data_IF_988681354707
#
_entry.id   IF_988681354707
#
_cell.length_a   1.000
_cell.length_b   1.000
_cell.length_c   1.000
_cell.angle_alpha   90.00
_cell.angle_beta   90.00
_cell.angle_gamma   90.00
#
_symmetry.space_group_name_H-M   'P 1'
#
loop_
_entity.id
_entity.type
_entity.pdbx_description
1 polymer ?
#
# COMPACT_ATOMS: atom_id res chain seq x y z
N UNK A 1 18.67 38.65 12.95
CA UNK A 1 17.05 38.23 13.32
C UNK A 1 16.93 36.87 12.10
N UNK A 2 17.02 36.02 12.99
CA UNK A 2 16.95 34.16 11.88
C UNK A 2 15.94 34.16 11.27
N UNK A 3 15.54 34.06 10.07
CA UNK A 3 14.54 33.06 9.00
C UNK A 3 14.36 32.03 9.66
N UNK A 4 13.79 31.25 10.38
CA UNK A 4 13.58 30.30 10.59
C UNK A 4 12.88 29.90 9.05
N UNK A 5 13.54 29.00 8.48
CA UNK A 5 12.78 28.40 6.97
C UNK A 5 11.73 27.51 7.36
N UNK A 6 10.47 27.98 7.42
CA UNK A 6 9.31 26.91 7.26
C UNK A 6 9.03 25.63 6.41
N UNK A 7 9.55 24.66 7.48
CA UNK A 7 9.56 23.30 6.24
C UNK A 7 7.97 23.23 6.22
N UNK A 8 7.35 22.93 5.33
CA UNK A 8 5.97 22.97 5.03
C UNK A 8 6.18 21.60 5.71
N UNK A 9 5.07 21.57 7.20
CA UNK A 9 5.22 20.50 7.57
C UNK A 9 4.51 19.21 6.94
N UNK A 10 5.49 18.42 6.75
CA UNK A 10 5.60 16.97 5.63
C UNK A 10 4.04 16.50 6.10
N UNK A 11 3.37 16.21 5.12
CA UNK A 11 1.73 15.22 6.15
C UNK A 11 2.13 13.89 6.08
N UNK A 12 1.71 13.38 7.52
CA UNK A 12 1.90 12.49 7.48
C UNK A 12 1.22 11.00 6.39
N UNK A 13 1.63 9.76 5.91
CA UNK A 13 1.51 8.88 4.98
C UNK A 13 0.59 8.29 5.92
N UNK A 14 -0.51 7.83 4.70
CA UNK A 14 -1.46 6.80 4.96
C UNK A 14 -0.58 5.51 5.00
N UNK A 15 -1.04 4.82 5.77
CA UNK A 15 -0.75 2.95 5.56
C UNK A 15 -2.51 2.14 5.69
N UNK A 16 -2.25 1.62 4.74
CA UNK A 16 -3.09 0.84 4.38
C UNK A 16 -3.27 -0.84 4.54
N UNK A 17 -3.98 -1.42 5.30
CA UNK A 17 -3.83 -2.67 5.34
C UNK A 17 -5.11 -3.31 5.21
N UNK A 18 -5.17 -4.06 5.01
CA UNK A 18 -6.33 -6.05 5.10
C UNK A 18 -5.83 -6.97 4.86
N UNK A 19 -7.12 -7.53 5.86
CA UNK A 19 -6.75 -8.88 6.58
C UNK A 19 -7.79 -9.99 6.24
N UNK A 20 -7.76 -11.11 6.34
CA UNK A 20 -8.64 -12.41 5.62
C UNK A 20 -8.64 -13.07 6.81
N UNK A 21 -7.79 -12.78 8.00
CA UNK A 21 -7.83 -13.50 9.62
C UNK A 21 -8.03 -12.94 10.42
N UNK A 22 -8.36 -12.62 11.95
CA UNK A 22 -7.83 -12.16 13.10
C UNK A 22 -6.63 -12.46 13.52
N UNK A 23 -5.48 -12.54 12.77
CA UNK A 23 -4.51 -12.98 13.62
C UNK A 23 -3.83 -11.67 14.13
N UNK A 24 -4.03 -11.46 15.60
CA UNK A 24 -3.23 -10.27 16.28
C UNK A 24 -1.98 -9.86 15.90
N UNK A 25 -1.38 -11.14 15.75
CA UNK A 25 0.32 -11.12 15.62
C UNK A 25 0.64 -10.48 14.52
N UNK A 26 0.05 -11.49 13.18
CA UNK A 26 0.49 -10.76 12.23
C UNK A 26 0.13 -9.61 11.61
N UNK A 27 -0.86 -8.38 12.29
CA UNK A 27 -1.30 -7.74 12.11
C UNK A 27 -0.57 -6.86 13.16
N UNK A 28 -0.06 -6.48 14.39
CA UNK A 28 1.04 -6.28 15.03
C UNK A 28 2.16 -5.80 14.23
N UNK A 29 2.55 -7.20 13.63
CA UNK A 29 3.97 -6.92 12.92
C UNK A 29 4.10 -6.33 11.51
N UNK A 30 2.84 -6.39 11.04
CA UNK A 30 2.67 -5.25 9.55
C UNK A 30 2.53 -3.75 9.94
N UNK A 31 1.76 -3.45 11.04
CA UNK A 31 1.44 -2.33 11.28
C UNK A 31 3.18 -1.68 11.86
N UNK A 32 4.25 -2.12 12.81
CA UNK A 32 5.33 -1.90 13.63
C UNK A 32 6.46 -1.93 11.59
N UNK A 33 6.14 -2.99 11.04
CA UNK A 33 7.18 -3.01 9.95
C UNK A 33 6.98 -1.55 9.01
N UNK A 34 5.48 -1.20 8.92
CA UNK A 34 5.18 0.15 8.10
C UNK A 34 5.77 1.57 8.73
N UNK A 35 5.65 1.44 10.61
CA UNK A 35 6.09 2.79 11.16
C UNK A 35 7.25 2.40 11.04
N UNK A 36 8.34 1.67 11.04
CA UNK A 36 9.64 1.58 10.37
C UNK A 36 10.02 1.96 9.19
N UNK A 37 9.36 1.33 8.63
CA UNK A 37 9.68 2.03 7.04
C UNK A 37 9.41 3.24 7.22
N UNK A 38 8.37 3.88 7.50
CA UNK A 38 7.75 5.38 7.70
C UNK A 38 9.12 5.94 8.36
N UNK A 39 9.80 5.47 9.27
CA UNK A 39 11.12 6.54 9.71
C UNK A 39 12.28 6.26 8.70
N UNK A 40 12.21 5.38 8.38
CA UNK A 40 13.72 4.94 7.31
C UNK A 40 13.31 5.99 5.89
N UNK A 41 12.13 5.92 6.05
CA UNK A 41 11.89 7.50 5.12
C UNK A 41 11.96 8.38 5.31
N UNK A 42 12.51 8.56 7.11
CA UNK A 42 12.17 10.15 7.18
C UNK A 42 11.02 11.00 7.22
N UNK A 43 9.97 9.98 7.12
CA UNK A 43 8.39 11.11 7.04
C UNK A 43 7.81 10.60 8.27
N UNK A 44 6.62 11.14 8.73
CA UNK A 44 5.70 11.56 9.83
C UNK A 44 5.36 10.02 10.14
N UNK A 45 5.06 8.98 11.13
CA UNK A 45 3.95 8.10 11.17
C UNK A 45 2.80 8.38 10.68
N UNK A 46 2.62 6.90 10.32
CA UNK A 46 1.71 6.79 9.84
C UNK A 46 0.53 6.29 9.97
N UNK A 47 -0.75 7.13 9.31
CA UNK A 47 -1.96 7.09 9.76
C UNK A 47 -3.16 5.78 9.14
N UNK A 48 -3.13 4.87 10.19
CA UNK A 48 -3.95 3.63 9.47
C UNK A 48 -5.14 3.51 9.17
N UNK A 49 -5.42 3.00 8.16
CA UNK A 49 -6.58 2.39 7.35
C UNK A 49 -6.61 0.64 7.33
N UNK A 50 -7.59 0.64 8.41
CA UNK A 50 -7.54 -1.27 8.26
C UNK A 50 -8.91 -1.67 8.24
N UNK A 51 -9.06 -2.71 7.37
CA UNK A 51 -9.88 -3.48 6.77
C UNK A 51 -9.61 -5.14 7.21
N UNK A 52 -10.99 -5.37 7.62
CA UNK A 52 -11.37 -6.81 7.67
C UNK A 52 -12.36 -7.65 6.44
N UNK A 53 -11.46 -8.24 6.14
CA UNK A 53 -12.38 -9.46 5.17
C UNK A 53 -12.93 -10.74 6.15
N UNK A 54 -14.06 -10.84 5.85
CA UNK A 54 -14.67 -12.26 6.59
C UNK A 54 -14.44 -13.12 5.33
N UNK A 55 -14.58 -14.35 5.35
CA UNK A 55 -14.70 -15.42 4.53
C UNK A 55 -16.16 -15.21 4.02
N UNK A 56 -16.65 -15.05 2.71
CA UNK A 56 -18.03 -14.69 2.41
C UNK A 56 -18.38 -13.36 2.45
N UNK A 57 -17.45 -12.44 2.72
CA UNK A 57 -18.07 -11.11 2.21
C UNK A 57 -18.03 -10.59 1.33
N UNK A 58 -19.10 -9.80 0.63
CA UNK A 58 -19.22 -9.73 -0.61
C UNK A 58 -18.08 -8.67 -1.54
N UNK A 59 -17.89 -9.37 -2.22
CA UNK A 59 -16.69 -8.58 -3.16
C UNK A 59 -16.96 -7.57 -4.13
N UNK A 60 -17.94 -7.83 -3.82
CA UNK A 60 -18.76 -6.45 -4.75
C UNK A 60 -18.59 -4.72 -4.32
N UNK A 61 -18.16 -4.81 -2.70
CA UNK A 61 -18.23 -3.56 -1.80
C UNK A 61 -17.12 -2.56 -1.76
N UNK A 62 -17.03 -1.97 -2.07
CA UNK A 62 -16.16 -0.80 -1.34
C UNK A 62 -15.17 -1.14 -0.16
N UNK A 63 -14.31 -1.89 0.57
CA UNK A 63 -14.07 -1.86 1.88
C UNK A 63 -14.01 -0.69 2.43
N UNK A 64 -14.76 -0.24 3.41
CA UNK A 64 -14.80 1.01 4.33
C UNK A 64 -13.56 2.04 4.93
N UNK A 65 -12.86 1.19 5.07
CA UNK A 65 -11.57 1.72 5.50
C UNK A 65 -10.94 2.15 3.99
N UNK A 66 -10.57 1.57 3.39
CA UNK A 66 -10.26 2.17 1.91
C UNK A 66 -11.17 3.15 1.41
N UNK A 67 -12.12 3.33 1.25
CA UNK A 67 -13.07 4.47 1.53
C UNK A 67 -13.10 5.89 1.89
N UNK A 68 -12.58 5.42 3.62
CA UNK A 68 -12.25 6.38 4.27
C UNK A 68 -10.46 6.89 3.89
N UNK A 69 -10.01 6.23 3.33
CA UNK A 69 -8.31 6.55 2.75
C UNK A 69 -8.64 7.84 1.41
N UNK A 70 -9.43 6.95 0.67
CA UNK A 70 -9.72 7.81 -0.49
C UNK A 70 -10.09 9.11 -0.32
N UNK A 71 -11.61 9.32 0.78
CA UNK A 71 -11.64 10.45 0.84
C UNK A 71 -10.51 11.46 1.65
N UNK A 72 -9.69 10.96 2.52
CA UNK A 72 -8.52 11.62 3.08
C UNK A 72 -7.62 11.74 2.26
N UNK A 73 -7.27 11.45 1.05
CA UNK A 73 -6.38 11.59 -0.29
C UNK A 73 -6.93 12.75 -0.75
N UNK A 74 -8.45 12.77 -1.36
CA UNK A 74 -8.73 13.66 -1.84
C UNK A 74 -9.36 14.85 -1.02
N UNK A 75 -9.01 14.69 0.59
CA UNK A 75 -8.92 16.05 0.81
C UNK A 75 -7.47 16.68 1.30
N UNK A 76 -6.59 16.12 0.82
CA UNK A 76 -5.23 16.87 0.90
C UNK A 76 -4.49 15.84 1.99
N UNK A 77 -5.19 15.66 3.29
CA UNK A 77 -4.66 15.14 4.22
C UNK A 77 -3.46 13.81 4.21
N UNK A 78 -3.26 13.15 3.16
CA UNK A 78 -2.37 12.16 2.17
C UNK A 78 -1.81 12.54 0.96
N UNK A 79 -0.63 12.41 0.64
CA UNK A 79 -0.28 12.52 -0.34
C UNK A 79 0.89 10.99 -0.86
N UNK A 80 0.74 10.37 -0.02
CA UNK A 80 1.78 9.31 0.52
C UNK A 80 0.74 7.83 0.93
N UNK A 81 0.77 6.80 0.53
CA UNK A 81 0.13 5.75 0.83
C UNK A 81 1.53 4.41 1.34
N UNK A 82 1.25 3.79 2.64
CA UNK A 82 2.75 2.77 2.64
C UNK A 82 1.90 1.62 2.08
N UNK A 83 2.00 0.22 1.74
CA UNK A 83 1.17 -0.89 1.49
C UNK A 83 2.57 -1.82 2.21
N UNK A 84 1.87 -2.73 2.67
CA UNK A 84 2.93 -4.02 2.88
C UNK A 84 3.03 -5.23 1.65
N UNK A 85 2.06 -4.62 0.56
CA UNK A 85 2.17 -5.10 -1.10
C UNK A 85 0.92 -5.47 -1.73
N UNK A 86 0.76 -5.50 -3.04
CA UNK A 86 -0.46 -4.78 -3.66
C UNK A 86 -1.97 -6.03 -3.60
N UNK A 87 -1.43 -7.24 -3.13
CA UNK A 87 -2.61 -7.73 -2.25
C UNK A 87 -3.40 -7.51 -1.29
N UNK A 88 -3.14 -6.28 -0.18
CA UNK A 88 -4.50 -5.34 0.32
C UNK A 88 -5.00 -5.50 -0.14
N UNK A 89 -4.97 -4.78 -1.75
CA UNK A 89 -6.24 -3.90 -2.35
C UNK A 89 -6.83 -5.38 -3.15
N UNK A 90 -6.31 -6.91 -3.74
CA UNK A 90 -7.09 -7.71 -3.87
C UNK A 90 -6.39 -8.71 -4.09
N UNK A 91 -6.57 -10.15 -3.85
CA UNK A 91 -5.92 -10.80 -4.96
C UNK A 91 -6.10 -11.05 -6.46
N UNK A 92 -6.40 -10.20 -7.38
CA UNK A 92 -6.36 -10.37 -9.03
C UNK A 92 -6.06 -8.80 -8.99
N UNK A 93 -5.10 -8.90 -10.30
CA UNK A 93 -4.27 -7.70 -10.60
C UNK A 93 -5.38 -6.74 -11.53
N UNK A 94 -6.52 -7.19 -11.90
CA UNK A 94 -7.33 -5.88 -12.58
C UNK A 94 -7.84 -5.03 -11.09
N UNK A 95 -7.92 -5.52 -10.20
CA UNK A 95 -8.50 -4.74 -9.08
C UNK A 95 -7.79 -3.83 -8.16
N UNK A 96 -6.17 -4.37 -8.27
CA UNK A 96 -5.25 -3.64 -7.98
C UNK A 96 -5.20 -2.36 -8.43
N UNK A 97 -5.10 -2.66 -9.59
CA UNK A 97 -4.77 -1.56 -11.01
C UNK A 97 -6.06 -0.88 -10.75
N UNK A 98 -7.10 -1.30 -10.45
CA UNK A 98 -8.18 -0.16 -10.24
C UNK A 98 -8.26 0.58 -8.99
N UNK A 99 -8.08 -0.18 -7.68
CA UNK A 99 -7.67 0.84 -6.34
C UNK A 99 -6.05 1.21 -6.89
N UNK A 100 -5.13 1.30 -7.68
CA UNK A 100 -3.76 2.27 -8.09
C UNK A 100 -4.70 3.56 -8.43
N UNK A 101 -5.19 2.87 -9.69
CA UNK A 101 -5.87 4.04 -10.26
C UNK A 101 -7.02 5.04 -9.36
N UNK A 102 -7.48 4.46 -8.68
CA UNK A 102 -8.67 4.85 -7.89
C UNK A 102 -7.79 6.38 -6.82
N UNK A 103 -6.82 5.49 -6.47
CA UNK A 103 -5.92 6.69 -5.36
C UNK A 103 -5.04 7.74 -6.08
N UNK A 104 -4.58 7.13 -6.82
CA UNK A 104 -3.74 8.19 -8.15
C UNK A 104 -4.78 9.53 -8.56
N UNK A 105 -5.65 8.87 -8.96
CA UNK A 105 -6.70 10.09 -9.27
C UNK A 105 -7.63 10.89 -8.21
N UNK A 106 -7.59 10.36 -7.29
CA UNK A 106 -8.17 11.22 -5.90
C UNK A 106 -6.71 12.15 -5.52
N UNK A 107 -5.72 12.07 -5.95
CA UNK A 107 -4.77 12.69 -5.74
C UNK A 107 -3.27 12.13 -4.66
N UNK A 108 -3.23 10.81 -4.71
CA UNK A 108 -2.01 10.37 -3.74
C UNK A 108 -0.99 10.12 -4.99
N UNK A 109 -0.05 10.59 -4.85
CA UNK A 109 1.12 11.52 -5.39
C UNK A 109 1.98 9.72 -5.27
N UNK A 110 2.24 9.09 -4.29
CA UNK A 110 3.04 7.65 -4.67
C UNK A 110 2.46 6.82 -3.19
N UNK A 111 2.93 6.04 -3.72
CA UNK A 111 2.50 4.49 -3.55
C UNK A 111 3.48 3.51 -3.24
N UNK A 112 4.44 3.56 -1.87
CA UNK A 112 5.38 2.78 -1.90
C UNK A 112 5.18 1.06 -0.58
N UNK A 113 5.70 -0.02 -1.19
CA UNK A 113 5.47 -0.95 -0.76
C UNK A 113 6.88 -1.57 0.06
N UNK A 114 6.50 -2.19 1.36
CA UNK A 114 7.24 -2.60 2.10
C UNK A 114 8.47 -3.35 1.28
N UNK A 115 9.64 -3.40 1.79
CA UNK A 115 10.38 -4.09 0.42
C UNK A 115 10.17 -5.61 0.95
N UNK A 116 10.15 -6.53 0.14
CA UNK A 116 10.24 -7.89 0.23
C UNK A 116 11.36 -8.53 1.33
N UNK A 117 11.18 -9.31 2.23
CA UNK A 117 12.27 -9.78 2.88
C UNK A 117 12.71 -10.76 2.06
N UNK A 118 14.17 -10.24 1.16
CA UNK A 118 14.83 -11.13 0.41
C UNK A 118 14.67 -10.19 -0.98
N UNK A 119 15.99 -9.28 -1.36
CA UNK A 119 15.33 -8.13 -2.30
C UNK A 119 15.73 -8.89 -3.77
N UNK A 120 16.23 -7.75 -4.85
CA UNK A 120 15.54 -7.93 -6.41
C UNK A 120 15.85 -9.16 -6.84
N UNK A 121 16.58 -10.78 -6.18
CA UNK A 121 16.50 -11.59 -6.57
C UNK A 121 15.21 -12.62 -7.19
N UNK A 122 13.81 -12.01 -6.60
CA UNK A 122 12.76 -12.81 -7.01
C UNK A 122 12.43 -12.02 -8.23
N UNK A 123 11.95 -10.77 -7.94
CA UNK A 123 11.64 -10.13 -9.69
C UNK A 123 11.90 -10.41 -11.18
N UNK A 124 13.81 -11.03 -11.02
CA UNK A 124 14.89 -11.16 -12.02
C UNK A 124 13.76 -12.85 -12.51
N UNK A 125 13.17 -13.79 -11.49
CA UNK A 125 12.81 -14.71 -11.77
C UNK A 125 11.50 -14.81 -12.24
N UNK A 126 10.61 -14.31 -12.37
CA UNK A 126 9.30 -14.10 -12.60
C UNK A 126 9.38 -13.14 -14.18
N UNK A 127 10.48 -12.97 -14.72
CA UNK A 127 10.93 -12.16 -15.99
C UNK A 127 11.31 -12.99 -16.97
N UNK A 128 11.97 -14.06 -16.35
CA UNK A 128 13.06 -15.24 -16.82
C UNK A 128 12.09 -16.32 -17.43
N UNK A 129 10.81 -16.36 -16.74
CA UNK A 129 10.13 -17.56 -17.15
C UNK A 129 9.31 -17.37 -18.35
N UNK A 130 8.96 -15.97 -18.70
CA UNK A 130 8.37 -16.11 -20.27
C UNK A 130 8.85 -15.87 -21.53
N UNK A 131 9.66 -16.96 -21.93
CA UNK A 131 9.89 -17.19 -23.08
C UNK A 131 8.80 -18.57 -23.71
N UNK A 132 8.44 -17.96 -25.10
CA UNK A 132 7.55 -19.07 -25.01
C UNK A 132 8.43 -20.22 -25.92
N UNK A 133 8.47 -21.74 -25.38
CA UNK A 133 9.23 -22.75 -25.89
C UNK A 133 8.53 -22.59 -28.33
N UNK A 134 9.86 -22.15 -28.76
CA UNK A 134 9.14 -22.29 -30.28
C UNK A 134 9.62 -23.95 -30.61
N UNK A 135 8.36 -24.71 -31.15
CA UNK A 135 8.75 -25.53 -31.80
C UNK A 135 9.45 -25.55 -33.14
N UNK A 136 10.25 -26.80 -33.17
CA UNK A 136 10.21 -26.75 -34.73
C UNK A 136 9.61 -27.76 -35.36
N UNK A 137 9.35 -27.67 -36.27
CA UNK A 137 8.28 -28.77 -36.79
C UNK A 137 9.06 -30.31 -37.04
#
# INVERSE_FOLDING_TARGET
MATTPYAPASLPPAAYLRWLRPEEAARHGQREALRRFAARLGVPAPVFYEDHTSPGADATRCPPAFEALVHAVMGGSHRLLLIPGPWVFSGGEARVRLAVRVLTAAGCGRILMLPAPGGPARLRRMREGARPARAPR
#
